data_IF_657878336214
#
_entry.id   IF_657878336214
#
_cell.length_a   1.000
_cell.length_b   1.000
_cell.length_c   1.000
_cell.angle_alpha   90.00
_cell.angle_beta   90.00
_cell.angle_gamma   90.00
#
_symmetry.space_group_name_H-M   'P 1'
#
loop_
_entity.id
_entity.type
_entity.pdbx_description
1 polymer ?
#
# COMPACT_ATOMS: atom_id res chain seq x y z
N UNK A 1 2.52 8.83 31.26
CA UNK A 1 3.76 9.61 31.75
C UNK A 1 5.47 9.74 30.63
N UNK A 2 5.79 11.18 30.87
CA UNK A 2 6.90 11.37 29.51
C UNK A 2 7.90 12.22 30.65
N UNK A 3 9.10 11.59 29.96
CA UNK A 3 9.97 12.35 30.77
C UNK A 3 10.95 12.40 29.27
N UNK A 4 11.89 13.73 29.79
CA UNK A 4 13.46 13.60 28.65
C UNK A 4 14.46 12.78 29.57
N UNK A 5 14.80 11.89 28.49
CA UNK A 5 15.98 11.19 29.42
C UNK A 5 16.97 11.75 29.66
N UNK A 6 17.68 13.43 29.14
CA UNK A 6 18.69 14.39 29.61
C UNK A 6 18.01 15.20 31.24
N UNK A 7 16.81 14.70 31.28
CA UNK A 7 16.45 15.28 32.68
C UNK A 7 16.46 14.27 34.41
N UNK A 8 16.86 12.70 33.44
CA UNK A 8 17.52 11.93 34.52
C UNK A 8 18.85 11.58 34.66
N UNK A 9 19.90 12.49 34.30
CA UNK A 9 21.25 12.88 34.27
C UNK A 9 21.55 13.83 35.21
N UNK A 10 21.55 13.27 36.33
CA UNK A 10 22.32 14.65 37.41
C UNK A 10 24.09 13.96 37.67
N UNK A 11 24.33 15.22 38.58
CA UNK A 11 25.93 14.93 39.10
C UNK A 11 25.86 13.59 40.49
N UNK A 12 24.68 13.43 40.58
CA UNK A 12 24.96 12.95 42.10
C UNK A 12 24.67 11.10 41.64
N UNK A 13 25.29 10.35 42.13
CA UNK A 13 25.33 9.30 41.83
C UNK A 13 23.59 7.99 42.18
N UNK A 14 23.51 7.82 41.60
CA UNK A 14 21.90 6.79 42.02
C UNK A 14 20.65 7.74 41.72
N UNK A 15 20.77 9.15 41.11
CA UNK A 15 19.39 9.72 41.25
C UNK A 15 18.81 9.44 39.85
N UNK A 16 18.98 8.98 38.88
CA UNK A 16 18.57 8.71 37.82
C UNK A 16 17.80 7.23 37.59
N UNK A 17 18.71 6.71 38.04
CA UNK A 17 18.12 5.62 38.88
C UNK A 17 16.91 4.80 39.65
N UNK A 18 17.05 6.11 40.23
CA UNK A 18 15.17 6.09 41.54
C UNK A 18 14.71 6.93 40.58
N UNK A 19 15.05 7.62 39.99
CA UNK A 19 13.46 8.50 38.91
C UNK A 19 12.64 7.18 38.20
N UNK A 20 14.00 6.49 37.36
CA UNK A 20 13.43 5.53 36.50
C UNK A 20 12.81 4.33 36.99
N UNK A 21 12.86 3.74 38.55
CA UNK A 21 12.22 3.30 39.13
C UNK A 21 10.13 3.91 39.49
N UNK A 22 10.67 4.96 39.66
CA UNK A 22 9.75 5.56 40.62
C UNK A 22 8.26 5.72 39.45
N UNK A 23 8.95 6.04 38.30
CA UNK A 23 8.29 6.45 37.07
C UNK A 23 7.45 5.11 36.59
N UNK A 24 8.56 3.73 36.54
CA UNK A 24 7.70 2.46 36.33
C UNK A 24 7.28 1.90 37.42
N UNK A 25 7.40 2.34 38.83
CA UNK A 25 6.24 1.71 39.75
C UNK A 25 4.96 2.84 39.55
N UNK A 26 5.31 3.92 39.55
CA UNK A 26 4.01 4.91 39.08
C UNK A 26 2.71 4.32 38.44
N UNK A 27 3.61 3.87 36.91
CA UNK A 27 3.24 3.16 35.65
C UNK A 27 2.00 2.15 36.04
N UNK A 28 2.77 1.17 37.29
CA UNK A 28 2.69 0.03 37.31
C UNK A 28 1.24 -0.11 38.06
N UNK A 29 1.07 0.74 39.07
CA UNK A 29 0.26 1.11 40.27
C UNK A 29 -0.97 1.72 39.61
N UNK A 30 -0.83 2.45 37.96
CA UNK A 30 -1.83 2.71 37.42
C UNK A 30 -2.64 1.65 36.09
N UNK A 31 -2.15 0.51 36.24
CA UNK A 31 -2.36 -0.42 35.65
C UNK A 31 -2.28 -0.22 34.22
N UNK A 32 -2.46 0.48 33.38
CA UNK A 32 -2.48 1.02 32.10
C UNK A 32 -1.78 2.37 32.01
N UNK A 33 -0.76 2.15 31.77
CA UNK A 33 0.06 3.76 31.30
C UNK A 33 1.12 3.11 30.21
N UNK A 34 1.59 4.25 29.72
CA UNK A 34 2.34 4.87 28.42
C UNK A 34 3.92 5.37 29.12
N UNK A 35 4.60 4.78 28.97
CA UNK A 35 6.05 6.06 29.30
C UNK A 35 6.60 6.30 28.03
N UNK A 36 6.54 7.53 27.88
CA UNK A 36 7.23 8.47 26.78
C UNK A 36 8.82 8.58 27.19
N UNK A 37 9.39 8.03 26.34
CA UNK A 37 11.23 8.71 26.78
C UNK A 37 11.77 9.42 25.45
N UNK A 38 11.66 10.93 26.05
CA UNK A 38 12.12 11.89 24.58
C UNK A 38 13.86 11.75 24.88
N UNK A 39 15.05 11.87 23.56
CA UNK A 39 15.78 12.27 23.69
C UNK A 39 16.97 10.33 24.47
N UNK A 40 16.42 9.86 24.16
CA UNK A 40 17.08 8.02 24.58
C UNK A 40 18.85 8.29 24.81
N UNK A 41 18.86 8.88 23.17
CA UNK A 41 20.55 9.00 23.44
C UNK A 41 21.23 9.54 24.05
N UNK A 42 20.85 10.79 24.94
CA UNK A 42 20.92 11.33 26.15
C UNK A 42 22.16 10.88 27.23
N UNK A 43 21.13 9.78 27.41
CA UNK A 43 21.64 8.19 28.37
C UNK A 43 22.63 6.91 27.78
N UNK A 44 22.44 6.74 26.36
CA UNK A 44 22.94 5.69 26.07
C UNK A 44 24.37 6.14 24.61
N UNK A 45 25.60 5.91 25.54
CA UNK A 45 27.03 6.20 24.49
C UNK A 45 27.50 4.40 24.49
N UNK A 46 28.28 4.98 23.49
CA UNK A 46 28.89 3.28 22.97
C UNK A 46 30.17 3.20 23.86
N UNK A 47 30.06 1.62 24.56
CA UNK A 47 31.46 1.26 25.19
C UNK A 47 31.97 1.65 24.48
N UNK A 48 33.46 1.85 24.57
CA UNK A 48 34.94 2.16 24.25
C UNK A 48 35.56 3.16 24.66
N UNK A 49 36.77 3.19 25.51
CA UNK A 49 37.64 3.69 25.91
C UNK A 49 38.34 4.73 25.78
N UNK A 50 37.92 5.88 27.36
CA UNK A 50 38.44 7.01 27.55
C UNK A 50 38.42 7.09 28.93
N UNK A 51 39.25 7.89 29.30
CA UNK A 51 39.81 7.68 30.72
C UNK A 51 38.54 8.75 31.39
N UNK A 52 38.41 8.76 33.24
CA UNK A 52 38.29 9.59 33.99
C UNK A 52 36.23 10.17 33.82
N UNK A 53 35.98 9.36 35.33
CA UNK A 53 35.20 9.97 36.46
C UNK A 53 33.66 10.26 36.50
N UNK A 54 32.77 10.04 34.99
CA UNK A 54 31.31 10.39 35.02
C UNK A 54 30.73 9.88 34.60
N UNK A 55 31.22 8.37 33.98
CA UNK A 55 30.55 7.02 33.44
C UNK A 55 29.58 6.40 34.35
N UNK A 56 29.83 6.58 35.29
CA UNK A 56 28.99 4.95 36.20
C UNK A 56 27.14 5.24 36.44
N UNK A 57 27.35 6.77 36.75
CA UNK A 57 25.71 7.18 36.78
C UNK A 57 25.02 6.83 35.54
N UNK A 58 25.21 7.59 34.31
CA UNK A 58 24.85 7.24 33.56
C UNK A 58 24.82 5.92 32.89
N UNK A 59 25.64 5.09 33.17
CA UNK A 59 25.61 3.24 33.03
C UNK A 59 24.78 2.99 33.53
N UNK A 60 24.44 3.15 34.88
CA UNK A 60 23.79 2.49 35.98
C UNK A 60 22.21 2.98 35.95
N UNK A 61 21.93 4.24 35.41
CA UNK A 61 21.00 4.69 34.75
C UNK A 61 19.97 4.40 33.47
N UNK A 62 20.97 3.56 32.39
CA UNK A 62 20.83 2.98 31.28
C UNK A 62 20.41 1.69 31.40
N UNK A 63 21.23 1.25 32.38
CA UNK A 63 20.89 -0.23 32.96
C UNK A 63 19.77 -0.52 34.14
N UNK A 64 19.39 0.10 34.12
CA UNK A 64 17.87 0.51 35.19
C UNK A 64 17.08 0.58 34.58
N UNK A 65 17.09 1.11 33.20
CA UNK A 65 16.10 1.53 32.22
C UNK A 65 15.88 0.23 31.53
N UNK A 66 17.00 -0.23 30.80
CA UNK A 66 16.82 -1.75 30.74
C UNK A 66 16.13 -2.65 31.65
N UNK A 67 16.56 -2.90 32.40
CA UNK A 67 15.94 -3.89 33.51
C UNK A 67 14.57 -3.57 33.66
N UNK A 68 14.09 -2.30 33.92
CA UNK A 68 13.07 -1.94 33.97
C UNK A 68 11.84 -2.75 32.78
N UNK A 69 12.60 -2.36 31.65
CA UNK A 69 11.95 -2.48 30.09
C UNK A 69 11.96 -4.05 30.11
N UNK A 70 12.95 -4.82 30.62
CA UNK A 70 13.31 -6.44 30.61
C UNK A 70 12.11 -6.61 31.55
N UNK A 71 11.72 -6.56 33.02
CA UNK A 71 10.73 -6.49 33.67
C UNK A 71 9.24 -6.47 33.10
N UNK A 72 8.84 -5.98 32.41
CA UNK A 72 7.69 -5.66 31.86
C UNK A 72 6.85 -6.87 31.29
N UNK A 73 6.17 -7.70 32.49
CA UNK A 73 5.06 -8.75 32.42
C UNK A 73 4.05 -8.53 30.93
N UNK A 74 3.41 -9.69 30.20
CA UNK A 74 2.77 -9.51 29.21
C UNK A 74 0.93 -9.13 30.02
N UNK A 75 1.11 -8.94 30.95
CA UNK A 75 -0.37 -8.82 32.08
C UNK A 75 0.18 -7.41 32.30
N UNK A 76 0.86 -6.59 32.36
CA UNK A 76 1.19 -5.21 32.88
C UNK A 76 0.95 -3.68 32.31
N UNK A 77 -0.10 -4.46 30.84
CA UNK A 77 -0.18 -3.04 30.23
C UNK A 77 0.31 -1.58 30.14
N UNK A 78 2.36 -2.01 30.14
CA UNK A 78 2.85 -1.00 30.04
C UNK A 78 3.13 -1.24 28.52
N UNK A 79 3.13 0.26 28.01
CA UNK A 79 3.76 -0.01 26.41
C UNK A 79 5.02 1.50 26.03
N UNK A 80 5.86 0.73 25.44
CA UNK A 80 6.70 1.91 24.91
C UNK A 80 7.60 2.07 23.56
N UNK A 81 7.95 3.33 23.07
CA UNK A 81 7.91 3.55 21.89
C UNK A 81 9.11 4.06 21.15
N UNK A 82 10.21 3.51 19.81
CA UNK A 82 11.07 4.04 19.43
C UNK A 82 11.07 3.52 18.09
N UNK A 83 10.96 4.05 16.90
CA UNK A 83 11.34 4.32 15.62
C UNK A 83 10.48 5.10 14.58
N UNK A 84 10.82 5.58 13.53
CA UNK A 84 10.38 6.66 12.49
C UNK A 84 10.50 6.66 11.07
N UNK A 85 9.98 6.59 9.91
CA UNK A 85 9.65 6.79 8.67
C UNK A 85 10.10 7.70 7.79
N UNK A 86 9.84 8.35 7.14
CA UNK A 86 10.07 9.40 6.10
C UNK A 86 8.88 9.52 5.72
N UNK A 87 8.10 10.83 5.37
CA UNK A 87 6.65 11.22 4.93
C UNK A 87 6.67 10.20 3.20
N UNK A 88 7.26 10.21 2.52
CA UNK A 88 7.32 9.65 1.19
C UNK A 88 7.27 8.55 1.17
N UNK A 89 7.89 7.64 2.48
CA UNK A 89 7.61 6.38 1.65
C UNK A 89 6.31 5.46 1.32
N UNK A 90 6.05 4.95 0.27
CA UNK A 90 4.74 4.12 0.20
C UNK A 90 4.73 3.34 0.92
N UNK A 91 3.96 2.74 1.75
CA UNK A 91 3.32 2.09 2.93
C UNK A 91 1.50 1.35 2.09
N UNK A 92 1.82 -0.39 2.03
CA UNK A 92 1.09 -0.99 1.66
C UNK A 92 -0.03 -0.58 2.72
N UNK A 93 -1.55 -0.03 2.64
CA UNK A 93 -2.69 0.33 3.78
C UNK A 93 -4.03 -1.17 3.11
N UNK A 94 -4.45 -1.42 4.46
CA UNK A 94 -6.26 -1.51 3.84
C UNK A 94 -6.79 -0.57 4.79
N UNK A 95 -7.74 -0.16 4.17
CA UNK A 95 -8.60 0.41 5.14
C UNK A 95 -10.29 0.41 4.67
N UNK A 96 -11.32 0.00 5.25
CA UNK A 96 -12.21 -0.06 5.02
C UNK A 96 -12.57 -1.32 3.64
N UNK A 97 -11.84 -2.07 3.47
CA UNK A 97 -11.40 -3.39 2.90
C UNK A 97 -10.85 -3.04 1.26
N UNK A 98 -10.28 -2.03 1.19
CA UNK A 98 -10.20 -1.07 0.22
C UNK A 98 -8.48 -1.22 0.14
N UNK A 99 -7.73 -1.37 -0.54
CA UNK A 99 -6.28 -1.47 -0.94
C UNK A 99 -5.94 -0.53 -1.59
N UNK A 100 -4.48 0.58 -0.65
CA UNK A 100 -3.80 1.48 -1.36
C UNK A 100 -2.06 1.55 -0.78
N UNK A 101 -1.82 1.89 -2.23
CA UNK A 101 0.08 2.15 -1.86
C UNK A 101 0.05 3.52 -1.63
N UNK A 102 0.41 4.18 -1.16
CA UNK A 102 -0.20 5.79 -0.62
C UNK A 102 1.74 6.02 0.45
N UNK A 103 2.15 7.13 -0.36
CA UNK A 103 3.02 7.95 0.89
C UNK A 103 2.94 7.65 2.27
N UNK A 104 3.09 7.81 3.13
CA UNK A 104 2.85 7.48 4.69
C UNK A 104 1.98 8.74 4.90
N UNK A 105 2.43 9.56 4.69
CA UNK A 105 1.98 11.08 4.70
C UNK A 105 0.55 10.90 4.27
N UNK A 106 0.34 10.74 3.39
CA UNK A 106 -0.97 10.59 2.97
C UNK A 106 -2.21 10.00 3.66
N UNK A 107 -1.01 8.93 4.45
CA UNK A 107 -2.04 7.95 5.28
C UNK A 107 -2.22 8.26 6.87
N UNK A 108 -1.04 9.60 6.86
CA UNK A 108 -0.88 9.98 8.57
C UNK A 108 -1.76 10.94 8.83
N UNK A 109 -1.32 12.10 8.28
CA UNK A 109 -1.48 13.82 8.29
C UNK A 109 -2.72 13.33 8.78
N UNK A 110 -3.34 13.26 7.84
CA UNK A 110 -5.42 13.66 7.77
C UNK A 110 -5.96 13.46 9.28
N UNK A 111 -4.80 12.32 10.21
CA UNK A 111 -5.23 12.42 11.86
C UNK A 111 -4.72 13.69 12.72
N UNK A 112 -3.66 14.68 12.03
CA UNK A 112 -3.55 16.15 12.68
C UNK A 112 -4.04 17.00 11.99
N UNK A 113 -4.07 18.29 12.97
CA UNK A 113 -4.10 19.50 12.41
C UNK A 113 -2.45 19.63 11.79
N UNK A 114 -2.85 21.01 11.36
CA UNK A 114 -0.99 21.47 10.52
C UNK A 114 0.29 21.66 11.25
N UNK A 115 -0.13 21.98 12.07
CA UNK A 115 1.01 22.12 13.48
C UNK A 115 1.08 20.94 14.14
N UNK A 116 0.01 20.00 14.54
CA UNK A 116 -0.17 19.20 15.69
C UNK A 116 0.94 17.88 15.49
N UNK A 117 1.85 17.77 16.32
CA UNK A 117 3.26 16.66 16.58
C UNK A 117 3.29 16.12 17.81
N UNK A 118 3.81 15.14 18.10
CA UNK A 118 4.13 13.98 19.17
C UNK A 118 3.17 13.73 20.02
N UNK A 119 1.79 13.58 19.77
CA UNK A 119 0.58 13.04 20.13
C UNK A 119 0.26 11.69 19.02
N UNK A 120 0.21 10.64 19.70
CA UNK A 120 -0.27 9.20 19.46
C UNK A 120 -1.82 9.62 19.22
N UNK A 121 -1.95 9.19 18.09
CA UNK A 121 -3.79 9.06 17.53
C UNK A 121 -4.19 7.61 17.25
N UNK A 122 -5.01 7.03 17.92
CA UNK A 122 -5.55 5.86 17.91
C UNK A 122 -6.21 5.59 16.59
N UNK A 123 -6.49 4.08 15.63
CA UNK A 123 -6.43 4.13 14.66
C UNK A 123 -7.87 2.83 14.62
N UNK A 124 -8.64 2.53 14.07
CA UNK A 124 -9.84 1.87 14.56
C UNK A 124 -10.17 0.55 12.75
N UNK A 125 -9.68 1.40 11.62
CA UNK A 125 -10.20 1.33 10.24
C UNK A 125 -8.39 0.61 9.39
N UNK A 126 -7.40 1.20 10.30
CA UNK A 126 -6.07 0.98 9.39
C UNK A 126 -5.93 -0.15 9.54
N UNK A 127 -5.25 -0.84 8.50
CA UNK A 127 -4.23 -2.16 8.75
C UNK A 127 -3.11 -1.52 7.41
N UNK A 128 -2.17 -2.68 8.19
CA UNK A 128 -0.94 -2.23 7.42
C UNK A 128 0.11 -3.81 7.20
N UNK A 129 0.85 -3.90 5.96
CA UNK A 129 1.46 -5.05 5.99
C UNK A 129 2.50 -5.41 7.31
N UNK A 130 2.24 -6.74 8.06
CA UNK A 130 3.22 -6.91 9.03
C UNK A 130 3.58 -8.28 9.13
N UNK A 131 3.85 -9.40 10.07
CA UNK A 131 4.45 -10.25 9.76
C UNK A 131 4.11 -10.86 11.15
N UNK A 132 3.15 -12.19 10.73
CA UNK A 132 2.93 -13.70 11.41
C UNK A 132 3.58 -13.53 12.57
N UNK A 133 3.94 -14.20 13.93
CA UNK A 133 4.72 -14.33 14.70
C UNK A 133 4.66 -16.20 14.49
N UNK A 134 5.72 -16.99 14.45
CA UNK A 134 5.84 -18.26 14.60
C UNK A 134 5.96 -18.51 16.00
N UNK A 135 5.32 -19.81 16.54
CA UNK A 135 5.59 -20.27 17.57
C UNK A 135 6.82 -21.13 17.60
N UNK A 136 7.39 -21.34 18.93
CA UNK A 136 9.01 -22.00 19.18
C UNK A 136 8.79 -23.19 18.32
N UNK A 137 9.89 -23.85 17.95
CA UNK A 137 9.97 -25.62 17.71
C UNK A 137 11.63 -25.64 18.33
N UNK A 138 11.06 -26.39 19.83
CA UNK A 138 12.12 -27.15 19.91
C UNK A 138 13.18 -25.93 21.04
N UNK A 139 14.46 -25.99 21.55
CA UNK A 139 15.43 -25.64 22.82
C UNK A 139 15.88 -24.77 22.11
N UNK A 140 15.51 -23.66 21.16
CA UNK A 140 16.64 -22.56 20.73
C UNK A 140 16.45 -21.75 21.66
N UNK A 141 17.31 -20.74 21.61
CA UNK A 141 17.56 -19.04 22.48
C UNK A 141 16.26 -18.59 22.59
N UNK A 142 15.51 -17.63 23.83
CA UNK A 142 14.58 -17.36 23.54
C UNK A 142 14.72 -16.15 23.24
N UNK A 143 15.33 -15.27 22.81
CA UNK A 143 15.64 -14.12 22.30
C UNK A 143 15.76 -14.04 20.89
N UNK A 144 15.61 -15.34 19.98
CA UNK A 144 15.63 -15.61 19.29
C UNK A 144 14.19 -14.67 17.73
N UNK A 145 14.09 -14.00 17.14
CA UNK A 145 12.91 -13.70 16.42
C UNK A 145 12.19 -14.63 15.13
N UNK A 146 11.52 -15.50 15.08
CA UNK A 146 10.77 -16.13 14.19
C UNK A 146 9.25 -15.56 13.22
N UNK A 147 9.83 -15.03 11.95
CA UNK A 147 9.02 -14.13 11.28
C UNK A 147 7.85 -15.51 10.45
N UNK A 148 6.39 -15.97 10.90
CA UNK A 148 5.78 -16.94 9.78
C UNK A 148 5.68 -16.23 7.73
N UNK A 149 4.42 -16.26 7.59
CA UNK A 149 4.31 -15.31 6.45
C UNK A 149 3.95 -13.70 6.79
N UNK A 150 3.67 -13.31 5.81
CA UNK A 150 3.72 -11.79 6.02
C UNK A 150 1.87 -11.48 5.79
N UNK A 151 1.15 -10.59 6.76
CA UNK A 151 -0.27 -10.69 7.15
C UNK A 151 -0.39 -9.07 6.98
N UNK A 152 -2.07 -8.95 6.42
CA UNK A 152 -2.14 -7.31 7.13
C UNK A 152 -2.76 -7.14 8.54
N UNK A 153 -2.05 -7.03 9.35
CA UNK A 153 -2.16 -6.16 10.70
C UNK A 153 -3.19 -4.95 11.40
N UNK A 154 -3.46 -5.09 12.19
CA UNK A 154 -4.52 -3.84 12.48
C UNK A 154 -3.63 -2.90 13.13
N UNK A 155 -3.25 -1.38 12.61
CA UNK A 155 -2.62 -0.63 13.29
C UNK A 155 -2.98 -0.11 14.20
N UNK A 156 -2.34 -0.02 15.52
CA UNK A 156 -3.60 0.46 16.62
C UNK A 156 -3.44 1.88 17.13
N UNK A 157 -2.27 2.78 16.22
CA UNK A 157 -2.38 3.90 16.15
C UNK A 157 -1.01 4.55 15.43
N UNK A 158 -1.53 5.70 14.80
CA UNK A 158 -0.35 6.08 13.88
C UNK A 158 0.29 7.49 14.86
N UNK A 159 1.28 7.53 14.70
CA UNK A 159 2.41 8.76 15.09
C UNK A 159 2.92 9.77 14.19
N UNK A 160 3.20 11.11 14.38
CA UNK A 160 3.84 11.76 13.77
C UNK A 160 4.60 13.00 14.84
N UNK A 161 6.15 13.26 14.18
CA UNK A 161 6.89 13.97 14.47
C UNK A 161 7.96 14.20 13.68
N UNK A 162 8.51 15.85 14.13
CA UNK A 162 10.08 15.98 13.07
C UNK A 162 10.85 15.30 13.60
N UNK A 163 12.31 15.45 12.56
CA UNK A 163 13.07 14.42 12.71
C UNK A 163 14.60 15.02 12.34
N UNK A 164 15.90 15.60 13.11
CA UNK A 164 16.98 16.19 12.54
C UNK A 164 17.45 15.84 11.43
N UNK A 165 17.78 14.25 11.76
CA UNK A 165 18.45 13.42 10.34
C UNK A 165 17.98 12.44 9.66
N UNK A 166 18.57 11.97 8.65
CA UNK A 166 17.64 11.42 7.49
C UNK A 166 18.87 10.39 7.28
N UNK A 167 18.51 8.83 7.62
CA UNK A 167 20.06 7.76 7.26
C UNK A 167 18.91 7.55 5.59
N UNK A 168 19.91 7.36 4.28
CA UNK A 168 19.54 6.66 3.31
C UNK A 168 20.37 4.73 3.07
N UNK A 169 19.74 4.26 3.63
CA UNK A 169 20.13 2.72 3.09
C UNK A 169 19.88 2.07 1.95
N UNK A 170 20.83 1.92 1.63
CA UNK A 170 21.12 1.53 -0.12
C UNK A 170 21.10 -0.14 -0.15
N UNK A 171 20.28 -0.90 -0.61
CA UNK A 171 20.20 -2.24 -0.44
C UNK A 171 19.87 -2.80 -1.93
N UNK A 172 20.30 -4.19 -2.11
CA UNK A 172 20.42 -5.13 -3.46
C UNK A 172 18.83 -5.03 -3.98
N UNK A 173 18.00 -4.23 -3.42
CA UNK A 173 16.99 -4.07 -4.46
C UNK A 173 15.80 -2.32 -4.24
N UNK A 174 16.86 -1.41 -3.88
CA UNK A 174 16.72 0.14 -3.94
C UNK A 174 17.26 0.89 -2.59
N UNK A 175 16.34 1.88 -2.61
CA UNK A 175 16.94 2.54 -1.22
C UNK A 175 16.02 3.04 -0.11
N UNK A 176 16.12 2.95 0.80
CA UNK A 176 15.17 2.78 2.11
C UNK A 176 15.57 4.51 2.75
N UNK A 177 14.99 5.75 3.00
CA UNK A 177 15.24 6.74 3.55
C UNK A 177 14.40 6.79 5.02
N UNK A 178 15.42 6.94 6.25
CA UNK A 178 14.58 6.53 7.42
C UNK A 178 15.53 7.26 8.47
N UNK A 179 14.71 7.40 10.13
CA UNK A 179 15.90 8.03 11.15
C UNK A 179 16.68 7.11 11.58
N UNK A 180 18.03 7.77 12.24
CA UNK A 180 19.65 6.24 12.74
C UNK A 180 18.65 5.69 13.69
N UNK A 181 17.38 6.32 14.41
CA UNK A 181 16.84 5.11 15.82
C UNK A 181 16.28 3.99 15.32
N UNK A 182 15.83 4.46 13.86
CA UNK A 182 14.97 3.47 13.40
C UNK A 182 15.64 1.89 13.26
N UNK A 183 14.55 1.18 13.84
CA UNK A 183 15.34 -0.15 13.88
C UNK A 183 14.71 -1.30 12.80
N UNK A 184 15.82 -2.29 11.93
CA UNK A 184 15.31 -3.04 10.83
C UNK A 184 15.71 -4.17 11.12
N UNK A 185 14.85 -5.41 10.87
CA UNK A 185 15.65 -7.09 10.73
C UNK A 185 16.27 -6.76 9.99
N UNK A 186 18.16 -7.39 10.76
CA UNK A 186 18.90 -8.34 9.82
C UNK A 186 18.97 -9.35 10.20
N UNK A 187 19.09 -10.81 9.46
CA UNK A 187 19.31 -11.77 9.21
C UNK A 187 20.77 -11.77 9.23
N UNK A 188 21.37 -12.61 10.50
CA UNK A 188 22.85 -13.14 11.16
C UNK A 188 22.25 -15.09 10.96
N UNK A 189 23.86 -15.66 11.30
CA UNK A 189 23.84 -16.66 11.24
C UNK A 189 23.15 -17.62 12.52
N UNK A 190 22.53 -16.60 13.81
CA UNK A 190 22.19 -17.37 14.59
C UNK A 190 20.22 -16.83 14.30
N UNK A 191 20.19 -16.32 13.20
CA UNK A 191 18.67 -16.26 13.49
C UNK A 191 18.36 -14.79 13.30
N UNK A 192 17.38 -13.68 13.36
CA UNK A 192 16.74 -12.89 13.04
C UNK A 192 17.08 -11.63 14.06
N UNK A 193 17.80 -10.99 13.87
CA UNK A 193 18.15 -9.45 14.94
C UNK A 193 17.80 -8.28 14.52
N UNK A 194 17.12 -7.36 15.81
CA UNK A 194 16.88 -5.97 15.20
C UNK A 194 18.50 -5.44 15.45
N UNK A 195 18.47 -4.41 14.47
CA UNK A 195 19.49 -3.63 14.31
C UNK A 195 19.33 -1.84 13.68
N UNK A 196 19.99 -1.13 14.69
CA UNK A 196 19.16 0.33 14.46
C UNK A 196 20.17 0.83 13.14
N UNK A 197 19.40 1.85 12.40
CA UNK A 197 20.20 2.24 10.83
C UNK A 197 21.19 2.70 11.21
N UNK A 198 21.57 3.41 12.39
CA UNK A 198 22.56 4.13 12.62
C UNK A 198 23.55 2.77 12.95
N UNK A 199 23.71 1.88 12.59
CA UNK A 199 24.23 0.66 13.34
C UNK A 199 24.99 -0.25 12.28
N UNK A 200 23.84 -0.36 11.18
CA UNK A 200 23.65 -0.88 9.90
C UNK A 200 25.56 -0.63 9.17
N UNK A 201 26.39 -1.95 8.66
CA UNK A 201 27.35 -2.20 7.93
C UNK A 201 27.19 -2.73 6.26
N UNK A 202 27.94 -2.39 5.19
CA UNK A 202 28.12 -3.19 4.40
C UNK A 202 28.15 -4.70 4.52
N UNK A 203 27.33 -5.01 3.46
CA UNK A 203 26.92 -6.62 3.91
C UNK A 203 26.08 -7.42 5.00
N UNK A 204 25.40 -6.27 5.60
CA UNK A 204 24.15 -6.75 6.30
C UNK A 204 23.11 -6.96 5.75
N UNK A 205 22.20 -8.52 5.72
CA UNK A 205 21.26 -8.53 5.32
C UNK A 205 19.93 -8.45 5.62
N UNK A 206 19.67 -7.27 5.52
CA UNK A 206 18.42 -7.00 5.60
C UNK A 206 17.02 -8.25 5.42
N UNK A 207 16.15 -7.89 6.21
CA UNK A 207 14.93 -9.35 6.35
C UNK A 207 13.59 -8.07 5.21
N UNK A 208 13.39 -9.75 4.17
CA UNK A 208 12.70 -8.65 2.86
C UNK A 208 11.50 -9.86 2.18
N UNK A 209 10.48 -9.12 1.72
CA UNK A 209 9.85 -9.77 0.99
C UNK A 209 10.40 -10.90 -0.08
N UNK A 210 10.29 -11.99 -0.82
CA UNK A 210 9.87 -12.72 -0.07
C UNK A 210 10.89 -13.66 0.61
N UNK A 211 10.71 -13.46 1.94
CA UNK A 211 11.69 -14.15 2.80
C UNK A 211 12.14 -15.03 2.49
N UNK A 212 13.37 -15.80 2.22
CA UNK A 212 14.02 -17.32 2.10
C UNK A 212 14.35 -17.72 3.41
N UNK A 213 13.71 -18.77 4.23
CA UNK A 213 14.17 -18.98 5.45
C UNK A 213 15.46 -19.92 5.48
N UNK A 214 15.77 -20.87 4.61
CA UNK A 214 17.29 -21.49 4.01
C UNK A 214 17.70 -21.42 2.81
N UNK A 215 18.90 -20.65 2.89
CA UNK A 215 19.63 -20.78 1.16
C UNK A 215 20.33 -22.15 1.30
N UNK A 216 21.14 -22.60 2.56
CA UNK A 216 22.04 -23.40 1.81
C UNK A 216 21.52 -24.94 1.89
N UNK A 217 20.80 -25.44 2.17
CA UNK A 217 19.92 -26.66 2.04
C UNK A 217 19.07 -26.33 1.29
N UNK A 218 19.15 -27.48 -0.12
CA UNK A 218 17.75 -27.05 -1.22
C UNK A 218 16.46 -27.64 -0.96
N UNK A 219 16.66 -29.21 -0.28
CA UNK A 219 15.60 -29.78 0.16
C UNK A 219 14.79 -29.28 1.30
N UNK A 220 15.10 -27.79 2.13
CA UNK A 220 14.54 -27.21 3.44
C UNK A 220 14.67 -26.08 3.16
N UNK A 221 14.55 -25.63 1.48
CA UNK A 221 14.52 -24.67 1.43
C UNK A 221 13.00 -24.38 1.07
N UNK A 222 12.35 -23.07 2.61
CA UNK A 222 11.21 -22.61 2.72
C UNK A 222 11.19 -21.10 2.19
N UNK A 223 10.72 -20.65 1.16
CA UNK A 223 9.99 -19.12 1.01
C UNK A 223 8.66 -18.57 1.74
N UNK A 224 8.60 -17.82 2.61
CA UNK A 224 7.83 -17.28 3.59
C UNK A 224 7.54 -15.61 2.57
N UNK A 225 5.98 -15.78 2.33
CA UNK A 225 5.40 -14.80 1.32
C UNK A 225 4.19 -14.50 1.88
N UNK A 226 3.33 -13.54 1.49
CA UNK A 226 1.98 -13.29 2.03
C UNK A 226 0.89 -13.75 1.89
N UNK A 227 0.38 -13.92 3.36
CA UNK A 227 -0.76 -15.28 3.49
C UNK A 227 -1.97 -14.52 2.39
N UNK A 228 -2.36 -14.96 1.49
CA UNK A 228 -3.76 -15.01 0.55
C UNK A 228 -4.97 -15.50 1.46
N UNK A 229 -6.10 -15.16 1.29
CA UNK A 229 -7.19 -16.05 1.50
C UNK A 229 -7.15 -17.06 0.38
N UNK A 230 -7.47 -18.18 0.64
CA UNK A 230 -7.52 -19.30 -0.25
C UNK A 230 -8.47 -19.06 -1.05
N UNK A 231 -10.29 -18.35 -0.16
CA UNK A 231 -11.49 -18.31 -0.77
C UNK A 231 -11.65 -16.66 -1.79
N UNK A 232 -10.96 -16.91 -2.70
CA UNK A 232 -10.84 -15.36 -2.97
C UNK A 232 -12.02 -15.64 -4.30
N UNK A 233 -13.50 -14.70 -3.57
CA UNK A 233 -14.53 -14.59 -4.86
C UNK A 233 -15.26 -12.79 -4.31
N UNK A 234 -15.15 -12.30 -5.79
CA UNK A 234 -15.52 -11.08 -5.56
C UNK A 234 -15.76 -10.94 -7.11
N UNK A 235 -17.10 -9.74 -6.95
CA UNK A 235 -17.44 -9.03 -7.92
C UNK A 235 -17.48 -7.72 -8.17
N UNK A 236 -17.43 -7.04 -9.27
CA UNK A 236 -17.07 -5.69 -9.63
C UNK A 236 -18.39 -5.03 -10.32
N UNK A 237 -19.23 -3.67 -9.63
CA UNK A 237 -19.77 -2.93 -10.49
C UNK A 237 -19.64 -2.46 -11.58
N UNK A 238 -20.08 -3.17 -13.09
CA UNK A 238 -19.70 -2.00 -14.01
C UNK A 238 -20.29 -0.31 -14.52
N UNK A 239 -21.12 -0.25 -13.31
CA UNK A 239 -21.65 1.03 -13.98
C UNK A 239 -21.85 1.96 -12.75
N UNK A 240 -20.91 1.25 -11.35
CA UNK A 240 -21.01 2.66 -10.39
C UNK A 240 -19.73 3.05 -10.27
N UNK A 241 -18.68 3.01 -11.10
CA UNK A 241 -17.65 4.09 -11.85
C UNK A 241 -18.18 5.23 -12.53
N UNK A 242 -19.21 5.15 -13.52
CA UNK A 242 -20.27 6.35 -14.36
C UNK A 242 -20.56 7.07 -13.46
N UNK A 243 -20.56 6.59 -12.17
CA UNK A 243 -21.96 7.85 -11.40
C UNK A 243 -20.85 8.06 -10.14
N UNK A 244 -19.72 7.79 -9.48
CA UNK A 244 -19.41 8.28 -8.58
C UNK A 244 -19.04 9.28 -8.12
N UNK A 245 -18.72 10.63 -9.44
CA UNK A 245 -18.95 11.48 -9.47
C UNK A 245 -19.87 12.23 -8.81
N UNK A 246 -21.36 11.74 -8.69
CA UNK A 246 -22.61 12.04 -8.53
C UNK A 246 -22.71 10.96 -7.06
N UNK A 247 -21.82 10.28 -6.28
CA UNK A 247 -22.07 9.79 -5.06
C UNK A 247 -22.54 11.09 -4.19
N UNK A 248 -22.53 12.13 -4.21
CA UNK A 248 -23.34 13.18 -3.17
C UNK A 248 -24.93 13.37 -4.02
N UNK A 249 -25.22 13.35 -4.81
CA UNK A 249 -26.60 13.16 -5.03
C UNK A 249 -27.31 12.01 -4.95
N UNK A 250 -26.53 10.83 -5.26
CA UNK A 250 -26.90 9.45 -4.75
C UNK A 250 -27.33 9.18 -3.07
N UNK A 251 -26.10 9.57 -1.95
CA UNK A 251 -26.71 10.09 -0.30
C UNK A 251 -27.71 10.46 -0.56
N UNK A 252 -28.41 11.69 -0.99
CA UNK A 252 -28.97 12.62 -0.62
C UNK A 252 -29.89 11.88 -1.01
N UNK A 253 -30.31 11.50 -2.47
CA UNK A 253 -31.36 10.81 -2.70
C UNK A 253 -31.97 9.16 -1.41
N UNK A 254 -30.91 8.68 -1.03
CA UNK A 254 -30.86 7.24 -0.31
C UNK A 254 -31.30 7.77 1.10
N UNK A 255 -30.91 8.63 2.09
CA UNK A 255 -31.12 9.97 2.55
C UNK A 255 -32.78 9.76 2.78
N UNK A 256 -32.87 10.70 1.57
CA UNK A 256 -34.92 11.26 1.66
C UNK A 256 -35.23 9.88 1.41
N UNK A 257 -34.52 8.97 0.71
CA UNK A 257 -35.78 7.76 0.82
C UNK A 257 -36.22 7.22 2.21
N UNK A 258 -35.03 7.08 2.84
CA UNK A 258 -34.89 6.37 3.78
C UNK A 258 -35.68 6.88 5.15
N UNK A 259 -35.72 8.14 5.36
CA UNK A 259 -36.36 9.15 6.13
C UNK A 259 -37.54 10.14 5.24
N UNK A 260 -38.01 9.10 4.87
CA UNK A 260 -39.67 9.48 4.23
C UNK A 260 -40.66 9.22 5.36
N UNK A 261 -41.30 10.38 5.56
CA UNK A 261 -42.33 10.37 6.42
C UNK A 261 -41.72 10.75 7.83
N UNK A 262 -40.37 10.45 8.19
CA UNK A 262 -39.60 10.86 9.62
C UNK A 262 -38.93 11.93 9.46
N UNK A 263 -38.37 12.92 8.76
CA UNK A 263 -38.45 14.10 8.50
C UNK A 263 -38.72 14.63 7.33
N UNK A 264 -39.46 16.01 7.82
CA UNK A 264 -39.79 16.92 6.51
C UNK A 264 -39.40 17.53 5.25
N UNK A 265 -39.96 17.06 4.02
CA UNK A 265 -39.42 17.62 2.61
C UNK A 265 -38.69 18.45 3.06
N UNK A 266 -39.13 19.95 3.40
CA UNK A 266 -38.59 21.40 3.62
C UNK A 266 -37.05 21.21 4.36
N UNK A 267 -37.16 20.47 5.71
CA UNK A 267 -35.42 20.27 6.21
C UNK A 267 -34.61 19.50 5.48
N UNK A 268 -35.33 18.63 4.34
CA UNK A 268 -34.39 17.61 4.08
C UNK A 268 -33.72 18.59 2.60
N UNK A 269 -34.73 18.88 2.16
CA UNK A 269 -34.57 20.42 0.62
C UNK A 269 -33.25 21.36 1.54
N UNK A 270 -33.74 21.73 2.60
CA UNK A 270 -32.32 22.54 3.62
C UNK A 270 -30.85 22.04 3.38
N UNK A 271 -31.02 20.67 4.42
CA UNK A 271 -30.31 19.87 4.57
C UNK A 271 -29.03 20.13 3.47
N UNK A 272 -29.86 19.42 2.29
CA UNK A 272 -28.94 19.02 0.98
C UNK A 272 -28.76 20.02 -0.22
N UNK A 273 -29.26 21.17 0.00
CA UNK A 273 -29.33 22.32 -0.80
C UNK A 273 -30.05 21.36 -2.25
N UNK A 274 -31.08 20.64 -1.96
CA UNK A 274 -32.10 20.55 -2.76
C UNK A 274 -33.53 21.13 -2.95
N UNK A 275 -34.09 21.17 -4.10
CA UNK A 275 -35.48 21.54 -3.90
C UNK A 275 -36.51 20.73 -3.20
N UNK A 276 -37.67 21.67 -2.45
CA UNK A 276 -38.50 20.42 -1.22
C UNK A 276 -39.21 19.75 -2.40
N UNK A 277 -39.68 20.13 -3.69
CA UNK A 277 -40.82 19.61 -5.06
C UNK A 277 -39.26 18.02 -5.29
N UNK A 278 -38.28 18.39 -5.35
CA UNK A 278 -37.38 16.85 -5.57
C UNK A 278 -37.29 16.07 -4.47
N UNK A 279 -37.36 16.29 -3.52
CA UNK A 279 -37.44 15.37 -2.31
C UNK A 279 -38.83 14.78 -2.43
N UNK A 280 -39.86 15.54 -2.48
CA UNK A 280 -40.85 14.93 -2.47
C UNK A 280 -41.26 13.99 -3.67
N UNK A 281 -41.28 14.22 -5.10
CA UNK A 281 -40.96 13.51 -6.06
C UNK A 281 -40.21 11.90 -6.08
N UNK A 282 -38.95 12.20 -5.60
CA UNK A 282 -38.15 10.77 -4.81
C UNK A 282 -39.13 10.07 -3.91
N UNK A 283 -39.56 10.70 -2.82
CA UNK A 283 -40.08 9.66 -2.14
C UNK A 283 -41.80 9.39 -2.33
N UNK A 284 -42.24 9.99 -3.24
CA UNK A 284 -43.30 9.42 -3.70
C UNK A 284 -43.21 8.27 -4.57
N UNK A 285 -42.04 7.94 -5.00
CA UNK A 285 -42.02 6.61 -6.23
C UNK A 285 -41.86 7.37 -7.70
N UNK A 286 -42.13 8.30 -7.77
CA UNK A 286 -41.32 8.90 -8.65
C UNK A 286 -40.09 8.83 -9.45
N UNK A 287 -40.00 9.48 -10.52
CA UNK A 287 -38.54 9.39 -11.06
C UNK A 287 -37.35 9.75 -10.39
N UNK A 288 -36.11 8.57 -10.02
CA UNK A 288 -34.97 8.70 -9.23
C UNK A 288 -34.29 9.66 -10.01
N UNK A 289 -33.64 10.32 -9.63
CA UNK A 289 -32.02 11.67 -10.01
C UNK A 289 -31.65 10.76 -11.56
N UNK A 290 -32.01 11.69 -12.33
CA UNK A 290 -31.62 11.30 -13.70
C UNK A 290 -29.84 10.95 -13.90
N UNK A 291 -29.14 12.03 -12.97
CA UNK A 291 -28.02 11.60 -13.15
C UNK A 291 -27.04 10.15 -12.51
N UNK A 292 -28.22 9.46 -11.98
CA UNK A 292 -28.19 8.44 -11.44
C UNK A 292 -28.80 6.95 -12.35
N UNK A 293 -29.55 7.46 -13.09
CA UNK A 293 -30.12 6.68 -14.01
C UNK A 293 -29.54 5.96 -15.52
N UNK A 294 -29.17 4.42 -15.38
CA UNK A 294 -28.86 4.03 -16.83
C UNK A 294 -29.32 3.93 -17.92
N UNK A 295 -30.48 4.37 -17.71
CA UNK A 295 -32.28 4.12 -18.96
C UNK A 295 -31.72 5.22 -19.88
N UNK A 296 -30.46 6.31 -19.35
CA UNK A 296 -30.25 7.21 -20.80
C UNK A 296 -28.82 6.76 -22.00
N UNK A 297 -28.57 5.62 -21.16
CA UNK A 297 -26.76 5.04 -21.51
C UNK A 297 -27.58 3.78 -23.14
N UNK A 298 -27.22 3.93 -23.79
CA UNK A 298 -27.24 3.25 -25.04
C UNK A 298 -27.09 1.33 -24.66
N UNK A 299 -26.46 1.14 -23.66
CA UNK A 299 -25.64 -0.22 -23.55
C UNK A 299 -26.47 -0.77 -22.41
N UNK A 300 -27.35 -0.45 -21.52
CA UNK A 300 -28.33 -0.51 -20.34
C UNK A 300 -29.26 -2.28 -20.58
N UNK A 301 -29.08 -2.87 -22.01
CA UNK A 301 -29.70 -3.79 -22.33
C UNK A 301 -28.52 -5.20 -22.37
N UNK A 302 -27.33 -4.46 -22.60
CA UNK A 302 -26.33 -5.49 -23.01
C UNK A 302 -25.80 -5.98 -21.71
N UNK A 303 -24.93 -4.34 -21.57
CA UNK A 303 -23.82 -4.66 -20.16
C UNK A 303 -24.50 -4.82 -18.83
N UNK A 304 -23.77 -6.26 -17.99
CA UNK A 304 -23.94 -6.42 -17.07
C UNK A 304 -23.73 -5.45 -15.71
N UNK A 305 -24.59 -5.82 -14.71
CA UNK A 305 -24.66 -4.99 -13.56
C UNK A 305 -23.75 -4.94 -12.89
N UNK A 306 -22.95 -6.06 -12.99
CA UNK A 306 -21.70 -6.64 -12.02
C UNK A 306 -20.94 -7.96 -12.90
N UNK A 307 -19.97 -7.81 -12.74
CA UNK A 307 -18.75 -9.12 -13.12
C UNK A 307 -17.90 -9.47 -11.66
N UNK A 308 -18.12 -11.01 -12.36
CA UNK A 308 -17.12 -11.85 -11.07
C UNK A 308 -16.03 -11.58 -11.66
N UNK A 309 -15.08 -11.08 -10.40
CA UNK A 309 -13.84 -11.39 -10.94
C UNK A 309 -13.22 -12.76 -11.33
N UNK A 310 -12.56 -12.91 -12.50
CA UNK A 310 -11.90 -13.98 -13.18
C UNK A 310 -10.62 -14.20 -13.71
N UNK A 311 -9.65 -15.02 -13.41
CA UNK A 311 -8.44 -14.50 -14.37
C UNK A 311 -8.30 -14.16 -15.30
N UNK A 312 -9.59 -14.34 -16.45
CA UNK A 312 -10.20 -13.94 -17.57
C UNK A 312 -9.72 -12.61 -17.58
N UNK A 313 -10.62 -12.02 -16.59
CA UNK A 313 -11.04 -10.76 -16.81
C UNK A 313 -10.14 -10.02 -15.98
N UNK A 314 -8.99 -10.44 -14.99
CA UNK A 314 -7.44 -9.65 -14.94
C UNK A 314 -6.71 -9.82 -15.95
N UNK A 315 -6.61 -10.99 -17.26
CA UNK A 315 -5.86 -10.87 -18.06
C UNK A 315 -6.27 -9.79 -18.95
N UNK A 316 -7.73 -9.41 -19.14
CA UNK A 316 -8.26 -8.31 -19.77
C UNK A 316 -7.74 -6.73 -19.25
N UNK A 317 -7.65 -6.76 -18.14
CA UNK A 317 -7.66 -5.50 -17.24
C UNK A 317 -5.81 -5.53 -17.24
N UNK A 318 -5.26 -6.64 -17.56
CA UNK A 318 -3.55 -6.65 -17.86
C UNK A 318 -3.51 -5.77 -19.09
N UNK A 319 -4.44 -6.47 -20.04
CA UNK A 319 -4.20 -5.75 -21.50
C UNK A 319 -4.53 -4.19 -21.64
N UNK A 320 -5.48 -3.83 -20.98
CA UNK A 320 -5.89 -2.43 -20.64
C UNK A 320 -4.92 -1.74 -20.26
N UNK A 321 -3.64 -2.50 -19.17
CA UNK A 321 -3.47 -1.26 -17.95
C UNK A 321 -2.20 -1.28 -19.15
N UNK A 322 -1.69 -2.10 -19.57
CA UNK A 322 -0.46 -1.68 -20.81
C UNK A 322 -0.87 -1.25 -22.57
N UNK A 323 -1.92 -1.46 -23.02
CA UNK A 323 -2.10 -1.01 -24.19
C UNK A 323 -3.51 -0.52 -24.78
N UNK A 324 -4.44 -0.12 -23.32
CA UNK A 324 -5.71 0.39 -23.43
C UNK A 324 -5.95 1.88 -22.87
N UNK A 325 -6.85 2.47 -23.50
CA UNK A 325 -6.63 3.94 -23.31
C UNK A 325 -8.64 4.01 -23.42
N UNK A 326 -8.83 5.05 -22.06
CA UNK A 326 -10.04 5.41 -21.93
C UNK A 326 -10.39 6.70 -22.11
N UNK A 327 -11.80 6.87 -22.97
CA UNK A 327 -12.30 8.20 -23.11
C UNK A 327 -13.75 8.03 -22.94
N UNK A 328 -14.48 8.36 -23.53
CA UNK A 328 -16.18 7.73 -24.51
C UNK A 328 -15.94 6.16 -24.54
N UNK A 329 -15.40 6.17 -25.47
CA UNK A 329 -14.92 4.54 -25.51
C UNK A 329 -13.49 3.69 -25.20
N UNK A 330 -13.21 2.51 -25.05
CA UNK A 330 -12.29 2.14 -24.78
C UNK A 330 -11.57 1.51 -25.74
N UNK A 331 -10.50 1.83 -26.24
CA UNK A 331 -9.64 1.69 -27.02
C UNK A 331 -8.23 0.71 -26.69
N UNK A 332 -8.22 0.21 -27.27
CA UNK A 332 -6.66 -0.96 -27.45
C UNK A 332 -5.66 -1.05 -28.70
N UNK A 333 -4.84 -0.13 -28.57
CA UNK A 333 -3.53 -0.10 -29.51
C UNK A 333 -2.80 -0.88 -29.61
N UNK A 334 -2.67 -1.62 -31.00
CA UNK A 334 -1.37 -3.00 -30.75
C UNK A 334 -0.82 -2.95 -32.59
N UNK A 335 0.01 -4.10 -31.95
CA UNK A 335 1.26 -4.19 -33.41
C UNK A 335 0.24 -5.37 -33.97
N UNK A 336 -0.15 -4.96 -35.62
CA UNK A 336 -0.57 -5.81 -36.49
C UNK A 336 -0.50 -7.22 -36.31
N UNK A 337 0.87 -7.51 -35.99
CA UNK A 337 1.42 -8.58 -36.13
C UNK A 337 0.99 -9.50 -34.84
N UNK A 338 0.66 -8.87 -33.75
CA UNK A 338 0.21 -9.70 -32.86
C UNK A 338 -1.30 -10.28 -32.54
N UNK A 339 -1.15 -11.08 -33.57
CA UNK A 339 -2.50 -11.48 -33.75
C UNK A 339 -3.73 -12.32 -32.51
N UNK A 340 -2.73 -13.25 -32.09
CA UNK A 340 -3.55 -13.88 -30.72
C UNK A 340 -4.19 -12.90 -29.84
N UNK A 341 -2.89 -11.90 -29.68
CA UNK A 341 -3.44 -10.79 -28.29
C UNK A 341 -4.65 -10.11 -28.54
N UNK A 342 -4.68 -9.56 -29.94
CA UNK A 342 -6.19 -9.29 -31.02
C UNK A 342 -7.19 -10.29 -30.60
N UNK A 343 -7.03 -11.34 -31.13
CA UNK A 343 -8.62 -12.24 -30.49
C UNK A 343 -8.62 -12.44 -29.03
N UNK A 344 -7.57 -12.79 -28.97
CA UNK A 344 -7.48 -12.93 -26.78
C UNK A 344 -8.81 -11.95 -26.68
N UNK A 345 -8.28 -10.66 -26.58
CA UNK A 345 -9.12 -9.31 -26.20
C UNK A 345 -10.50 -9.38 -27.03
N UNK A 346 -10.66 -9.61 -28.03
CA UNK A 346 -12.25 -9.85 -28.31
C UNK A 346 -13.15 -11.04 -27.80
N UNK A 347 -12.77 -12.29 -28.06
CA UNK A 347 -13.22 -13.34 -26.92
C UNK A 347 -13.14 -12.33 -25.92
N UNK A 348 -12.38 -12.23 -25.00
CA UNK A 348 -12.73 -12.11 -23.50
C UNK A 348 -13.90 -10.72 -23.59
N UNK A 349 -13.63 -10.07 -23.84
CA UNK A 349 -14.58 -8.50 -24.17
C UNK A 349 -16.28 -9.27 -24.87
N UNK A 350 -15.93 -10.15 -25.78
CA UNK A 350 -17.01 -11.21 -25.30
C UNK A 350 -17.62 -12.01 -24.77
N UNK A 351 -17.00 -12.67 -24.57
CA UNK A 351 -17.48 -13.67 -22.99
C UNK A 351 -17.82 -12.81 -21.61
N UNK A 352 -17.01 -11.53 -21.34
CA UNK A 352 -17.67 -11.51 -20.13
C UNK A 352 -18.33 -10.03 -20.25
N UNK A 353 -18.05 -8.77 -21.25
CA UNK A 353 -19.64 -7.99 -21.55
C UNK A 353 -20.00 -8.31 -22.14
N UNK A 354 -20.23 -9.32 -22.99
CA UNK A 354 -21.20 -9.22 -24.12
C UNK A 354 -20.80 -8.46 -25.13
N UNK A 355 -19.51 -7.86 -25.49
CA UNK A 355 -19.56 -6.69 -26.65
C UNK A 355 -18.48 -7.47 -27.51
N UNK A 356 -18.91 -6.79 -29.01
CA UNK A 356 -18.07 -6.98 -30.12
C UNK A 356 -17.46 -5.82 -29.96
N UNK A 357 -16.84 -5.31 -31.17
CA UNK A 357 -15.60 -4.59 -31.34
C UNK A 357 -16.90 -3.23 -32.39
N UNK A 358 -16.86 -2.01 -31.81
CA UNK A 358 -17.36 -1.17 -32.60
C UNK A 358 -17.07 -0.61 -34.02
N UNK A 359 -15.64 -0.70 -33.98
CA UNK A 359 -14.56 -0.53 -34.78
C UNK A 359 -13.25 -0.58 -35.29
N UNK A 360 -12.60 -1.12 -35.88
CA UNK A 360 -11.17 -1.57 -36.34
C UNK A 360 -10.39 -0.75 -36.95
N UNK A 361 -9.69 0.28 -36.31
CA UNK A 361 -8.89 1.43 -36.93
C UNK A 361 -7.55 0.94 -37.51
N UNK A 362 -7.01 1.88 -38.70
CA UNK A 362 -5.50 1.33 -39.03
C UNK A 362 -5.08 2.16 -39.38
N UNK A 363 -4.73 3.79 -38.87
CA UNK A 363 -4.63 4.76 -38.91
C UNK A 363 -3.38 5.19 -38.86
N UNK A 364 -2.18 4.10 -38.57
CA UNK A 364 -0.77 3.95 -38.06
C UNK A 364 -0.50 2.74 -38.90
N UNK A 365 0.64 3.18 -39.54
CA UNK A 365 1.42 1.32 -40.31
C UNK A 365 1.89 0.53 -39.10
N UNK A 366 1.33 -0.51 -38.93
CA UNK A 366 1.99 -1.34 -38.46
C UNK A 366 0.76 -1.55 -37.07
N UNK A 367 -0.12 -0.21 -36.94
CA UNK A 367 -0.61 -0.64 -35.62
C UNK A 367 -2.10 -0.85 -36.23
N UNK A 368 -2.94 -1.40 -35.17
CA UNK A 368 -4.45 -1.53 -35.32
C UNK A 368 -5.09 -1.04 -33.75
N UNK A 369 -6.49 -0.47 -34.19
CA UNK A 369 -7.17 0.04 -32.98
C UNK A 369 -8.08 -0.99 -32.72
N UNK A 370 -8.60 -1.64 -31.44
CA UNK A 370 -9.88 -2.34 -31.24
C UNK A 370 -10.60 -1.12 -30.64
N UNK A 371 -11.97 -0.60 -30.52
CA UNK A 371 -12.45 0.03 -30.62
C UNK A 371 -14.13 0.02 -30.13
N UNK A 372 -13.94 -0.43 -29.01
CA UNK A 372 -15.72 0.04 -28.31
C UNK A 372 -16.14 0.75 -27.50
N UNK A 373 -17.39 1.25 -28.19
CA UNK A 373 -17.97 2.57 -27.97
C UNK A 373 -18.44 2.56 -27.04
N UNK A 374 -18.53 2.47 -25.71
CA UNK A 374 -19.25 1.94 -24.69
C UNK A 374 -18.42 2.79 -23.02
N UNK A 375 -19.51 4.08 -23.09
CA UNK A 375 -18.84 4.79 -22.03
C UNK A 375 -18.72 4.18 -20.72
N UNK A 376 -19.58 3.40 -19.91
CA UNK A 376 -19.79 2.77 -18.83
C UNK A 376 -18.74 1.71 -18.40
N UNK A 377 -18.51 1.28 -19.80
CA UNK A 377 -17.17 0.24 -19.80
C UNK A 377 -15.80 0.72 -19.38
N UNK A 378 -15.88 2.15 -20.50
CA UNK A 378 -14.74 3.03 -20.02
C UNK A 378 -14.50 3.97 -19.08
N UNK A 379 -15.19 4.16 -18.43
CA UNK A 379 -15.02 4.56 -16.47
C UNK A 379 -14.57 3.20 -15.63
N UNK A 380 -15.14 2.15 -15.90
CA UNK A 380 -15.04 0.89 -15.66
C UNK A 380 -13.45 0.50 -15.67
N UNK A 381 -12.89 0.12 -16.79
CA UNK A 381 -11.49 0.12 -17.03
C UNK A 381 -10.60 1.22 -16.57
N UNK A 382 -10.97 2.39 -17.12
CA UNK A 382 -10.26 4.27 -16.00
C UNK A 382 -10.06 4.02 -14.62
N UNK A 383 -11.15 3.54 -13.77
CA UNK A 383 -11.25 3.03 -12.48
C UNK A 383 -10.72 1.95 -11.44
N UNK A 384 -10.49 1.12 -12.68
CA UNK A 384 -9.94 -0.35 -11.48
C UNK A 384 -8.18 -0.07 -12.61
N UNK A 385 -7.87 0.38 -13.31
CA UNK A 385 -6.46 0.55 -13.84
C UNK A 385 -5.82 1.53 -14.30
N UNK A 386 -6.87 2.79 -13.56
CA UNK A 386 -6.22 4.16 -14.14
C UNK A 386 -6.06 4.88 -15.92
N UNK A 387 -6.39 6.44 -16.02
CA UNK A 387 -6.29 6.88 -17.01
C UNK A 387 -5.00 7.28 -17.67
N UNK A 388 -4.64 7.31 -18.89
CA UNK A 388 -3.52 8.05 -19.29
C UNK A 388 -1.75 6.85 -18.89
N UNK A 389 -1.12 7.00 -19.20
CA UNK A 389 -0.16 6.43 -19.36
C UNK A 389 0.69 6.66 -17.53
N UNK A 390 0.67 7.49 -17.51
CA UNK A 390 1.44 8.08 -16.13
C UNK A 390 0.40 7.70 -15.13
N UNK A 391 -1.03 7.93 -15.08
CA UNK A 391 -1.66 7.50 -13.86
C UNK A 391 -2.48 5.61 -13.81
N UNK A 392 -1.57 5.30 -14.96
CA UNK A 392 -1.68 3.40 -14.43
C UNK A 392 -1.76 2.96 -13.51
N UNK A 393 -2.55 2.01 -13.06
CA UNK A 393 -2.40 1.46 -11.62
C UNK A 393 -3.22 0.10 -11.71
N UNK A 394 -2.53 -1.01 -10.75
CA UNK A 394 -2.95 -2.05 -10.70
C UNK A 394 -4.15 -2.37 -10.09
N UNK A 395 -4.97 -3.11 -10.28
CA UNK A 395 -6.49 -3.06 -9.65
C UNK A 395 -6.31 -3.44 -7.82
N UNK A 396 -6.76 -2.41 -7.22
CA UNK A 396 -6.46 -2.92 -6.32
C UNK A 396 -7.23 -4.02 -5.23
N UNK A 397 -8.10 -4.78 -5.41
CA UNK A 397 -8.26 -6.02 -5.59
C UNK A 397 -7.36 -7.15 -5.57
N UNK A 398 -6.23 -6.81 -6.59
CA UNK A 398 -5.60 -8.22 -6.64
C UNK A 398 -4.09 -8.07 -5.76
N UNK A 399 -4.36 -7.04 -4.47
CA UNK A 399 -3.47 -7.30 -3.24
C UNK A 399 -4.15 -8.93 -2.15
N UNK A 400 -5.43 -9.07 -2.65
CA UNK A 400 -6.11 -9.81 -2.12
C UNK A 400 -5.98 -10.90 -2.80
N UNK A 401 -5.92 -11.11 -4.12
CA UNK A 401 -6.07 -12.06 -4.83
C UNK A 401 -5.04 -13.60 -4.99
N UNK A 402 -5.51 -14.60 -5.03
CA UNK A 402 -4.81 -16.12 -4.96
C UNK A 402 -3.99 -15.70 -6.21
N UNK A 403 -2.61 -16.18 -6.56
CA UNK A 403 -1.15 -16.02 -7.87
C UNK A 403 -2.17 -16.35 -8.85
N UNK A 404 -3.42 -16.91 -9.10
CA UNK A 404 -3.76 -17.38 -10.29
C UNK A 404 -4.39 -16.03 -10.85
N UNK A 405 -4.90 -14.69 -10.06
CA UNK A 405 -5.42 -14.03 -10.72
C UNK A 405 -4.08 -13.17 -11.24
N UNK A 406 -3.18 -12.48 -10.24
CA UNK A 406 -2.02 -12.18 -10.55
C UNK A 406 -1.49 -12.63 -11.89
N UNK A 407 -1.02 -13.71 -11.80
CA UNK A 407 -0.47 -13.79 -13.10
C UNK A 407 -1.22 -13.82 -14.20
N UNK A 408 -2.77 -14.23 -14.05
CA UNK A 408 -3.11 -13.71 -15.39
C UNK A 408 -3.20 -12.10 -15.85
N UNK A 409 -3.44 -11.41 -15.06
CA UNK A 409 -3.10 -9.78 -15.20
C UNK A 409 -2.23 -9.52 -15.64
N UNK A 410 -0.61 -10.14 -14.68
CA UNK A 410 0.51 -9.59 -15.08
C UNK A 410 0.59 -10.52 -16.37
N UNK A 411 0.02 -11.32 -16.93
CA UNK A 411 0.19 -11.57 -18.06
C UNK A 411 -0.12 -11.32 -19.20
N UNK A 412 -1.65 -10.28 -18.92
CA UNK A 412 -2.07 -9.78 -19.88
C UNK A 412 -0.86 -8.29 -20.15
N UNK A 413 -0.43 -7.93 -19.43
CA UNK A 413 0.33 -6.54 -18.86
C UNK A 413 1.64 -6.55 -19.61
N UNK A 414 2.26 -8.00 -19.62
CA UNK A 414 3.36 -8.03 -19.84
C UNK A 414 3.32 -8.58 -21.37
N UNK A 415 2.10 -9.31 -21.96
CA UNK A 415 2.34 -8.97 -23.56
C UNK A 415 2.28 -7.91 -24.34
N UNK A 416 1.89 -6.85 -22.89
CA UNK A 416 1.80 -4.97 -23.98
C UNK A 416 3.33 -4.90 -23.94
N UNK A 417 3.65 -4.04 -22.62
CA UNK A 417 4.27 -3.56 -22.20
C UNK A 417 6.24 -3.96 -21.82
N UNK A 418 5.57 -5.00 -22.22
CA UNK A 418 7.29 -6.20 -21.75
C UNK A 418 8.11 -6.95 -22.29
N UNK A 419 9.21 -7.39 -21.97
CA UNK A 419 9.95 -7.95 -22.84
C UNK A 419 10.53 -9.18 -21.69
N UNK A 420 10.31 -10.24 -22.22
CA UNK A 420 10.61 -11.93 -21.52
C UNK A 420 12.40 -12.05 -22.07
N UNK A 421 13.59 -12.27 -21.62
CA UNK A 421 14.77 -12.59 -21.96
C UNK A 421 15.02 -14.10 -22.69
N UNK A 422 15.25 -14.37 -23.68
CA UNK A 422 15.22 -15.49 -24.04
C UNK A 422 16.54 -16.38 -23.22
N UNK A 423 17.52 -15.96 -23.08
CA UNK A 423 18.64 -16.30 -22.59
C UNK A 423 19.10 -16.49 -20.85
N UNK A 424 17.69 -15.78 -20.28
CA UNK A 424 18.16 -15.04 -18.89
C UNK A 424 17.27 -16.40 -18.07
N UNK A 425 17.14 -17.25 -18.47
CA UNK A 425 16.36 -18.21 -17.40
C UNK A 425 14.84 -17.38 -16.74
N UNK A 426 14.21 -17.04 -17.82
CA UNK A 426 12.73 -17.15 -17.48
C UNK A 426 12.85 -15.19 -16.79
N UNK A 427 13.99 -14.47 -16.85
CA UNK A 427 14.02 -13.14 -16.58
C UNK A 427 12.88 -11.99 -17.22
N UNK A 428 12.01 -11.20 -16.88
CA UNK A 428 11.50 -10.41 -17.40
C UNK A 428 11.70 -8.86 -17.11
N UNK A 429 11.42 -7.75 -18.00
CA UNK A 429 11.66 -6.62 -17.78
C UNK A 429 10.55 -5.94 -18.32
N UNK A 430 9.94 -4.53 -17.41
CA UNK A 430 8.37 -3.89 -18.00
C UNK A 430 9.26 -2.70 -17.47
N UNK A 431 8.69 -1.74 -18.98
CA UNK A 431 9.03 -0.32 -18.03
C UNK A 431 7.55 0.56 -18.34
N UNK A 432 7.62 1.24 -16.98
CA UNK A 432 6.20 2.77 -17.22
C UNK A 432 6.60 4.21 -16.69
N UNK A 433 6.33 4.84 -17.62
CA UNK A 433 5.76 6.37 -16.82
C UNK A 433 4.80 6.27 -15.72
N UNK A 434 4.79 5.40 -15.15
CA UNK A 434 3.38 5.26 -13.83
C UNK A 434 4.31 4.53 -12.94
N UNK A 435 5.14 5.39 -12.38
CA UNK A 435 5.75 4.89 -11.00
C UNK A 435 4.64 3.85 -9.80
N UNK A 436 3.52 4.51 -9.84
CA UNK A 436 2.51 3.99 -8.90
C UNK A 436 2.61 2.39 -9.45
N UNK A 437 2.34 2.34 -11.10
CA UNK A 437 2.01 0.87 -11.63
C UNK A 437 2.84 -0.10 -11.31
N UNK A 438 4.33 0.57 -11.14
CA UNK A 438 5.60 -0.33 -11.19
C UNK A 438 6.02 -0.67 -9.57
N UNK A 439 5.55 0.33 -8.47
CA UNK A 439 5.68 -0.03 -7.06
C UNK A 439 4.45 -0.77 -6.41
N UNK A 440 3.58 -0.77 -7.46
CA UNK A 440 2.26 -2.01 -7.24
C UNK A 440 2.63 -3.53 -7.72
N UNK A 441 2.76 -3.43 -8.69
CA UNK A 441 3.62 -4.75 -9.28
C UNK A 441 4.78 -5.34 -8.28
N UNK A 442 5.72 -4.13 -8.20
CA UNK A 442 7.08 -4.87 -6.98
C UNK A 442 6.14 -5.42 -6.14
N UNK A 443 5.05 -4.92 -5.46
CA UNK A 443 4.37 -5.28 -4.17
C UNK A 443 4.11 -6.49 -4.40
N UNK A 444 3.12 -6.65 -5.08
CA UNK A 444 2.23 -7.99 -5.67
C UNK A 444 3.33 -8.92 -5.83
N UNK A 445 4.66 -9.06 -6.91
CA UNK A 445 5.30 -10.33 -7.48
C UNK A 445 6.28 -10.11 -6.08
N UNK A 446 6.32 -9.45 -5.33
CA UNK A 446 7.20 -9.84 -3.95
C UNK A 446 6.10 -10.16 -2.60
N UNK A 447 4.63 -10.11 -2.51
CA UNK A 447 3.82 -10.69 -1.77
C UNK A 447 3.34 -12.49 -2.39
N UNK A 448 3.40 -12.37 -3.54
CA UNK A 448 3.40 -14.15 -4.40
C UNK A 448 4.52 -14.54 -4.26
N UNK A 449 5.58 -14.23 -3.62
CA UNK A 449 6.97 -14.98 -3.39
C UNK A 449 7.93 -15.02 -4.61
N UNK A 450 7.96 -13.89 -5.36
CA UNK A 450 8.63 -13.90 -6.56
C UNK A 450 9.48 -12.41 -6.06
N UNK A 451 10.94 -12.19 -6.78
CA UNK A 451 11.48 -11.57 -6.79
C UNK A 451 11.27 -10.32 -8.01
N UNK A 452 11.58 -9.37 -7.59
CA UNK A 452 11.88 -7.96 -7.99
C UNK A 452 12.37 -6.75 -8.17
N UNK A 453 12.94 -5.97 -9.06
CA UNK A 453 13.48 -4.91 -8.07
C UNK A 453 13.14 -3.60 -9.39
N UNK A 454 13.59 -2.58 -8.75
CA UNK A 454 12.80 -1.29 -9.61
C UNK A 454 14.48 -0.45 -9.55
N UNK A 455 14.28 0.02 -10.91
CA UNK A 455 15.46 0.65 -11.11
C UNK A 455 14.53 2.39 -12.32
N UNK A 456 15.42 3.42 -12.29
CA UNK A 456 14.35 4.34 -12.63
C UNK A 456 15.51 4.94 -13.90
N UNK A 457 15.43 5.52 -15.24
CA UNK A 457 15.95 6.06 -15.96
C UNK A 457 15.08 7.26 -16.38
N UNK A 458 15.77 8.14 -17.16
CA UNK A 458 15.59 9.83 -17.67
C UNK A 458 15.92 9.36 -19.44
N UNK A 459 14.47 9.33 -19.81
CA UNK A 459 14.44 9.69 -21.55
C UNK A 459 14.69 11.00 -21.69
N UNK A 460 15.78 10.80 -22.48
CA UNK A 460 16.26 12.25 -23.33
C UNK A 460 15.44 13.27 -23.89
N UNK A 461 14.98 14.43 -23.57
CA UNK A 461 13.83 15.27 -24.64
C UNK A 461 14.30 14.93 -25.97
N UNK A 462 13.49 14.93 -27.23
CA UNK A 462 14.13 15.46 -28.38
C UNK A 462 14.08 14.62 -29.60
N UNK A 463 13.79 13.33 -28.69
CA UNK A 463 13.12 11.85 -29.86
C UNK A 463 12.13 12.49 -30.14
N UNK A 464 11.86 12.46 -31.62
CA UNK A 464 10.72 13.05 -32.63
C UNK A 464 10.05 11.19 -33.01
N UNK A 465 8.97 11.22 -32.88
CA UNK A 465 7.99 10.04 -33.69
C UNK A 465 7.54 10.51 -34.81
N UNK A 466 8.49 10.40 -36.38
CA UNK A 466 8.11 11.03 -37.33
C UNK A 466 7.95 12.06 -37.04
N UNK A 467 7.02 12.69 -37.94
CA UNK A 467 6.88 14.70 -37.73
C UNK A 467 5.98 15.00 -36.34
N UNK A 468 6.11 14.36 -35.81
CA UNK A 468 5.25 14.74 -34.48
C UNK A 468 6.00 15.72 -33.06
N UNK A 469 4.70 16.12 -32.60
CA UNK A 469 6.44 17.14 -31.09
C UNK A 469 6.82 15.77 -30.96
N UNK A 470 8.43 16.87 -30.58
CA UNK A 470 9.37 16.26 -29.79
C UNK A 470 9.28 15.63 -28.58
N UNK A 471 9.41 14.37 -27.78
CA UNK A 471 9.10 14.42 -27.10
C UNK A 471 9.62 14.88 -25.60
N UNK A 472 9.07 15.06 -24.29
CA UNK A 472 9.78 15.59 -23.40
C UNK A 472 10.27 14.81 -22.53
N UNK A 473 11.20 15.17 -21.86
CA UNK A 473 11.97 14.50 -20.71
C UNK A 473 10.89 13.64 -20.22
N UNK A 474 11.44 12.69 -20.04
CA UNK A 474 10.36 11.88 -18.77
C UNK A 474 11.18 10.95 -18.06
N UNK A 475 10.88 10.78 -17.15
CA UNK A 475 11.04 9.48 -16.50
C UNK A 475 10.58 8.31 -16.13
N UNK A 476 11.15 7.46 -16.25
CA UNK A 476 10.66 6.23 -16.69
C UNK A 476 10.99 5.23 -15.37
N UNK A 477 10.35 4.05 -15.38
CA UNK A 477 10.57 2.88 -13.64
C UNK A 477 10.83 1.78 -14.73
#
# INVERSE_FOLDING_TARGET
>A
FSISASEVIELFVGVGSARIRSLFDQARKTGRAIIFIDEIDSIGKIRGMGITGGHEEREQTLNQLLAEMDGIGREEGILVFAASVIGDTPVLIKRDNEYKLLPISEVIDPYYQEEEEGIEKFTNDLKALGFERKERKGSAPKNNIYFGNSAFKKVRSVFRHKVNEIYEVEYLGGKIKTTGNHSLFVRTQQGLKIKRVSELKAGDILVDLPFKVNRGIKRLREIRFHSFNGNFEMELSVWQPLFEKFEPVNLTYQYALSHAGTVSQSRLAEMFEVSQTTIGRWQRGGSGPRTLSREYYQHKDILPEKVKVTPDLCRLLGYYTAEGYARKEVDFCLNRKEKEKIEDIQNLMKKIFNLEPHRIKFNTPGAINIVYQCTPLAKFFAYHCGKGAENKHVPAFLFESTFEYFKEFFKGYLGGDGYIYKNRGGQGEVTSISKQLILELNWLFRMHGLKSYIYSFKAKEGRKIKNGKPLKETTAW
#
